data_IF_403067845062
#
_entry.id   IF_403067845062
#
_cell.length_a   1.000
_cell.length_b   1.000
_cell.length_c   1.000
_cell.angle_alpha   90.00
_cell.angle_beta   90.00
_cell.angle_gamma   90.00
#
_symmetry.space_group_name_H-M   'P 1'
#
loop_
_entity.id
_entity.type
_entity.pdbx_description
1 polymer ?
#
# COMPACT_ATOMS: atom_id res chain seq x y z
N UNK A 1 2.29 -4.51 -25.54
CA UNK A 1 1.71 -2.97 -25.23
C UNK A 1 0.73 -3.17 -25.31
N UNK A 2 0.51 -1.91 -23.92
CA UNK A 2 -0.92 -1.76 -23.35
C UNK A 2 -0.75 -0.39 -24.37
N UNK A 3 -2.31 0.08 -24.58
CA UNK A 3 -2.43 1.47 -24.83
C UNK A 3 -2.29 2.22 -23.65
N UNK A 4 -2.01 3.64 -23.83
CA UNK A 4 -1.80 4.98 -23.27
C UNK A 4 -2.78 5.53 -23.09
N UNK A 5 -3.83 5.24 -21.65
CA UNK A 5 -4.95 6.15 -21.68
C UNK A 5 -4.71 6.73 -20.23
N UNK A 6 -4.88 7.81 -19.78
CA UNK A 6 -5.05 8.18 -18.16
C UNK A 6 -5.65 7.97 -17.47
N UNK A 7 -5.14 7.27 -16.37
CA UNK A 7 -6.01 7.40 -15.24
C UNK A 7 -6.94 8.49 -14.44
N UNK A 8 -7.74 8.38 -14.20
CA UNK A 8 -8.88 9.22 -13.99
C UNK A 8 -8.37 9.59 -12.23
N UNK A 9 -7.50 10.67 -11.57
CA UNK A 9 -7.05 10.99 -10.14
C UNK A 9 -7.52 12.20 -10.01
N UNK A 10 -8.82 12.00 -8.66
CA UNK A 10 -8.88 13.43 -8.16
C UNK A 10 -7.76 14.48 -7.22
N UNK A 11 -7.38 14.65 -7.61
CA UNK A 11 -6.06 15.39 -7.26
C UNK A 11 -6.43 16.92 -6.43
N UNK A 12 -8.03 17.39 -6.03
CA UNK A 12 -8.41 17.99 -4.93
C UNK A 12 -9.14 17.58 -3.73
N UNK A 13 -8.71 16.05 -3.97
CA UNK A 13 -9.54 15.53 -2.81
C UNK A 13 -8.63 15.35 -1.19
N UNK A 14 -9.08 16.04 -0.14
CA UNK A 14 -9.09 16.30 1.04
C UNK A 14 -8.41 15.43 1.45
N UNK A 15 -7.21 15.01 2.31
CA UNK A 15 -6.82 14.07 3.71
C UNK A 15 -8.46 13.52 4.26
N UNK A 16 -9.14 14.32 4.31
CA UNK A 16 -10.51 13.49 4.73
C UNK A 16 -11.21 12.63 3.90
N UNK A 17 -10.80 12.84 2.60
CA UNK A 17 -11.45 12.26 1.42
C UNK A 17 -10.56 10.69 1.12
N UNK A 18 -9.43 10.98 0.80
CA UNK A 18 -8.11 10.21 0.87
C UNK A 18 -8.70 8.89 1.97
N UNK A 19 -8.66 9.47 3.07
CA UNK A 19 -9.02 8.88 4.33
C UNK A 19 -10.07 7.60 4.30
N UNK A 20 -11.08 8.26 4.17
CA UNK A 20 -12.38 7.85 3.89
C UNK A 20 -12.83 6.85 2.37
N UNK A 21 -11.48 7.20 1.83
CA UNK A 21 -11.73 6.25 0.14
C UNK A 21 -10.76 4.69 1.09
N UNK A 22 -9.63 4.91 1.47
CA UNK A 22 -9.18 3.40 2.20
C UNK A 22 -9.27 2.85 3.29
N UNK A 23 -9.85 3.27 4.16
CA UNK A 23 -10.64 3.02 5.27
C UNK A 23 -11.90 2.09 4.85
N UNK A 24 -11.88 0.79 5.77
CA UNK A 24 -13.14 0.15 5.27
C UNK A 24 -14.22 -0.51 6.43
N UNK A 25 -14.86 -1.11 6.60
CA UNK A 25 -15.97 -1.76 7.77
C UNK A 25 -15.25 -1.72 8.96
N UNK A 26 -15.33 -1.26 9.68
CA UNK A 26 -15.24 -1.60 11.41
C UNK A 26 -13.93 -0.93 11.51
N UNK A 27 -14.24 0.03 11.31
CA UNK A 27 -12.83 1.61 11.31
C UNK A 27 -14.18 3.06 11.25
N UNK A 28 -13.37 3.54 13.01
CA UNK A 28 -13.85 5.02 12.45
C UNK A 28 -12.46 5.98 12.41
N UNK A 29 -13.17 6.66 11.36
CA UNK A 29 -11.79 7.95 11.22
C UNK A 29 -11.93 8.93 12.31
N UNK A 30 -10.70 9.27 13.04
CA UNK A 30 -10.99 10.69 14.40
C UNK A 30 -10.67 11.94 13.43
N UNK A 31 -9.48 11.76 12.90
CA UNK A 31 -8.47 12.87 12.14
C UNK A 31 -7.58 12.25 11.25
N UNK A 32 -7.56 13.42 9.75
CA UNK A 32 -6.90 12.78 8.98
C UNK A 32 -6.18 14.17 8.24
N UNK A 33 -4.85 14.04 7.69
CA UNK A 33 -3.73 15.19 7.27
C UNK A 33 -3.43 14.44 6.14
N UNK A 34 -2.23 15.43 5.53
CA UNK A 34 -1.75 14.93 4.28
C UNK A 34 -0.36 15.57 4.28
N UNK A 35 0.69 15.67 4.13
CA UNK A 35 1.91 16.30 4.13
C UNK A 35 2.74 15.72 2.15
N UNK A 36 3.35 16.88 1.90
CA UNK A 36 3.62 16.88 0.25
C UNK A 36 3.28 17.50 -0.09
N UNK A 37 3.48 17.75 -1.54
CA UNK A 37 3.10 18.61 -2.53
C UNK A 37 2.36 18.24 -3.33
N UNK A 38 1.34 19.50 -3.39
CA UNK A 38 -0.33 18.98 -3.51
C UNK A 38 -0.56 18.61 -4.77
N UNK A 39 0.02 18.18 -5.58
CA UNK A 39 -0.19 17.15 -7.04
C UNK A 39 0.85 15.49 -6.67
N UNK A 40 1.05 15.57 -5.35
CA UNK A 40 1.61 14.45 -5.05
C UNK A 40 0.76 13.28 -4.36
N UNK A 41 -0.63 13.87 -4.34
CA UNK A 41 -1.43 12.65 -3.84
C UNK A 41 -3.03 12.91 -4.25
N UNK A 42 -3.44 11.86 -4.45
CA UNK A 42 -4.85 12.04 -5.26
C UNK A 42 -5.81 10.57 -4.93
N UNK A 43 -7.03 10.61 -5.16
CA UNK A 43 -8.12 9.32 -5.38
C UNK A 43 -7.88 9.06 -6.95
N UNK A 44 -7.38 7.66 -7.10
CA UNK A 44 -8.09 7.19 -8.21
C UNK A 44 -9.15 6.26 -8.44
N UNK A 45 -9.44 6.31 -9.71
CA UNK A 45 -10.90 5.48 -9.74
C UNK A 45 -10.86 5.00 -11.52
N UNK A 46 -11.29 3.68 -11.54
CA UNK A 46 -11.71 3.13 -12.32
C UNK A 46 -10.47 2.73 -13.29
N UNK A 47 -9.58 1.97 -12.74
CA UNK A 47 -8.12 1.28 -12.44
C UNK A 47 -8.11 -0.15 -13.11
N UNK A 48 -9.11 -0.93 -12.92
CA UNK A 48 -9.48 -1.94 -13.53
C UNK A 48 -9.64 -1.82 -15.01
N UNK A 49 -10.22 -0.80 -15.52
CA UNK A 49 -10.12 -0.46 -16.92
C UNK A 49 -8.79 0.02 -17.44
N UNK A 50 -8.39 1.41 -16.67
CA UNK A 50 -7.39 1.82 -17.31
C UNK A 50 -5.97 1.18 -17.25
N UNK A 51 -5.93 0.76 -15.84
CA UNK A 51 -4.32 0.12 -15.63
C UNK A 51 -4.63 -1.32 -14.99
N UNK A 52 -5.38 -2.11 -16.13
CA UNK A 52 -5.55 -3.87 -15.58
C UNK A 52 -4.43 -4.28 -15.17
N UNK A 53 -4.43 -4.88 -13.77
CA UNK A 53 -3.41 -5.48 -13.31
C UNK A 53 -2.17 -4.87 -12.48
N UNK A 54 -2.01 -3.71 -12.31
CA UNK A 54 -1.12 -2.38 -12.07
C UNK A 54 -1.62 -2.06 -10.28
N UNK A 55 -2.77 -1.72 -10.47
CA UNK A 55 -3.42 -0.85 -9.41
C UNK A 55 -3.86 -2.02 -8.30
N UNK A 56 -3.66 -1.94 -7.38
CA UNK A 56 -4.13 -2.86 -6.09
C UNK A 56 -5.99 -3.23 -6.15
N UNK A 57 -6.95 -1.90 -6.59
CA UNK A 57 -8.15 -2.12 -6.42
C UNK A 57 -8.49 -0.81 -7.72
N UNK A 58 -9.86 -1.11 -7.80
CA UNK A 58 -10.47 -0.33 -9.46
C UNK A 58 -10.93 1.41 -8.84
N UNK A 59 -10.37 1.59 -7.35
CA UNK A 59 -10.50 3.06 -6.58
C UNK A 59 -9.37 2.89 -5.57
N UNK A 60 -8.77 3.85 -5.39
CA UNK A 60 -8.09 4.10 -3.71
C UNK A 60 -7.03 5.15 -3.99
N UNK A 61 -6.16 5.32 -3.19
CA UNK A 61 -5.22 6.43 -3.06
C UNK A 61 -3.58 6.27 -3.38
N UNK A 62 -3.52 7.19 -4.62
CA UNK A 62 -1.90 7.38 -4.94
C UNK A 62 -0.98 8.20 -3.97
N UNK A 63 -0.21 8.01 -3.59
CA UNK A 63 0.92 8.84 -3.09
C UNK A 63 1.96 8.81 -4.39
N UNK A 64 2.79 9.72 -4.52
CA UNK A 64 4.16 9.89 -5.29
C UNK A 64 5.25 11.10 -4.80
N UNK A 65 6.59 10.70 -4.83
CA UNK A 65 7.44 11.67 -4.94
C UNK A 65 7.39 12.56 -5.72
N UNK A 66 6.51 12.23 -6.90
CA UNK A 66 6.52 13.06 -8.19
C UNK A 66 5.31 13.83 -7.76
N UNK A 67 4.54 13.86 -9.47
CA UNK A 67 2.98 13.78 -9.71
C UNK A 67 2.23 13.01 -9.94
N UNK A 68 1.47 12.67 -9.24
CA UNK A 68 0.15 11.95 -9.66
C UNK A 68 0.07 11.44 -10.88
N UNK A 69 -0.48 12.89 -11.11
CA UNK A 69 -0.81 12.70 -12.86
C UNK A 69 0.30 12.20 -13.68
N UNK A 70 1.59 11.97 -13.31
CA UNK A 70 2.27 11.69 -14.34
C UNK A 70 2.31 10.07 -14.14
N UNK A 71 1.86 9.57 -12.99
CA UNK A 71 1.74 8.00 -13.04
C UNK A 71 1.01 7.04 -14.30
N UNK A 72 0.16 7.75 -15.27
CA UNK A 72 -0.14 7.73 -16.60
C UNK A 72 -0.12 8.84 -17.89
N UNK A 73 -0.53 8.28 -19.06
CA UNK A 73 -0.91 9.50 -20.01
C UNK A 73 -1.50 9.09 -20.96
N UNK A 74 -2.40 9.83 -21.76
CA UNK A 74 -3.09 10.14 -22.57
C UNK A 74 -2.97 9.73 -24.17
N UNK A 75 -1.79 9.71 -24.52
CA UNK A 75 -1.01 10.20 -25.93
C UNK A 75 -2.11 8.75 -26.55
N UNK A 76 -2.48 7.68 -26.11
CA UNK A 76 -3.80 6.77 -26.92
C UNK A 76 -2.97 5.94 -27.94
N UNK A 77 -1.58 5.86 -27.68
CA UNK A 77 -0.80 5.19 -28.48
C UNK A 77 -0.76 3.48 -27.73
N UNK A 78 0.20 2.60 -28.32
CA UNK A 78 0.60 1.51 -27.73
C UNK A 78 1.90 0.89 -27.22
N UNK A 79 2.86 2.56 -26.91
CA UNK A 79 3.63 2.47 -26.13
C UNK A 79 2.95 3.29 -25.04
N UNK A 80 3.12 2.72 -23.68
CA UNK A 80 2.61 3.64 -22.58
C UNK A 80 3.29 4.32 -22.22
N UNK A 81 4.90 3.70 -22.14
CA UNK A 81 6.34 4.18 -21.19
C UNK A 81 7.09 5.65 -21.91
N UNK A 82 6.20 6.82 -21.99
CA UNK A 82 6.65 7.43 -23.56
C UNK A 82 8.06 8.30 -22.82
N UNK A 83 8.30 8.28 -21.62
CA UNK A 83 9.12 9.05 -20.81
C UNK A 83 10.03 8.03 -19.94
N UNK A 84 11.32 7.23 -20.52
CA UNK A 84 12.05 6.43 -19.67
C UNK A 84 12.68 6.52 -18.52
N UNK A 85 12.03 7.64 -17.97
CA UNK A 85 12.76 8.91 -16.67
C UNK A 85 11.87 9.50 -16.69
N UNK A 86 10.54 8.74 -15.82
CA UNK A 86 10.00 10.14 -15.28
C UNK A 86 9.77 10.46 -14.06
N UNK A 87 10.75 12.13 -13.80
CA UNK A 87 11.38 12.72 -12.37
C UNK A 87 10.45 13.61 -12.36
N UNK A 88 10.00 14.47 -11.44
CA UNK A 88 9.68 15.29 -10.85
C UNK A 88 10.31 16.03 -9.87
N UNK A 89 11.00 16.86 -9.41
CA UNK A 89 11.20 17.45 -8.26
C UNK A 89 9.94 18.34 -7.57
N UNK A 90 9.51 18.23 -6.52
CA UNK A 90 8.83 18.58 -5.84
C UNK A 90 8.72 19.17 -4.63
N UNK A 91 7.89 20.03 -4.04
CA UNK A 91 7.75 20.52 -2.70
C UNK A 91 7.04 19.78 -1.80
N UNK A 92 7.82 18.04 -1.64
CA UNK A 92 7.84 17.67 -0.93
C UNK A 92 8.44 17.57 0.23
N UNK A 93 8.18 16.61 2.17
CA UNK A 93 9.21 17.25 2.46
C UNK A 93 10.33 15.87 2.21
N UNK A 94 11.64 17.28 2.69
CA UNK A 94 13.10 16.58 2.22
C UNK A 94 13.26 16.10 4.14
N UNK A 95 13.95 14.50 4.74
CA UNK A 95 14.85 14.79 5.81
C UNK A 95 13.32 14.40 6.69
N UNK A 96 12.33 13.66 5.92
CA UNK A 96 11.43 13.26 7.49
C UNK A 96 12.19 12.21 8.16
N UNK A 97 11.68 12.24 9.77
CA UNK A 97 12.82 11.30 10.56
C UNK A 97 12.16 10.14 10.58
N UNK A 98 11.18 9.94 9.85
CA UNK A 98 10.71 8.41 10.29
C UNK A 98 11.35 7.28 8.28
N UNK A 99 10.86 8.30 7.76
CA UNK A 99 11.88 7.58 6.27
C UNK A 99 13.00 7.82 6.26
N UNK A 100 14.04 8.61 6.49
CA UNK A 100 15.24 8.59 7.18
C UNK A 100 15.94 7.37 7.96
N UNK A 101 14.81 7.05 9.08
CA UNK A 101 15.34 5.98 9.58
C UNK A 101 15.21 4.52 9.09
N UNK A 102 13.95 4.68 8.39
CA UNK A 102 13.48 3.58 7.25
C UNK A 102 14.84 3.18 6.12
N UNK A 103 14.95 4.57 5.58
CA UNK A 103 16.06 4.19 4.43
C UNK A 103 17.51 4.07 4.62
N UNK A 104 17.89 4.55 6.50
CA UNK A 104 19.24 4.21 6.89
C UNK A 104 19.73 5.60 5.90
N UNK A 105 19.37 6.58 5.25
CA UNK A 105 20.05 7.79 4.40
C UNK A 105 18.95 8.96 4.77
N UNK A 106 19.49 9.93 3.58
CA UNK A 106 18.66 11.19 3.54
C UNK A 106 17.04 10.40 2.89
N UNK A 107 16.54 11.14 3.09
CA UNK A 107 15.31 10.87 2.07
C UNK A 107 14.36 13.11 1.51
N UNK A 108 13.58 12.37 0.22
CA UNK A 108 13.73 14.06 -0.20
C UNK A 108 11.62 13.52 -0.89
N UNK A 109 11.51 14.53 -1.14
CA UNK A 109 10.04 14.72 -1.70
C UNK A 109 8.92 13.56 -1.15
N UNK A 110 9.16 13.24 0.36
CA UNK A 110 7.93 12.44 0.93
C UNK A 110 6.80 12.98 0.99
N UNK A 111 5.76 12.20 0.52
CA UNK A 111 4.09 12.29 0.16
C UNK A 111 3.57 11.56 1.49
N UNK A 112 2.91 11.78 2.72
CA UNK A 112 2.16 10.95 3.50
C UNK A 112 1.03 11.64 3.79
N UNK A 113 0.17 10.26 4.33
CA UNK A 113 -0.76 10.47 5.19
C UNK A 113 -0.91 10.25 6.37
N UNK A 114 -1.29 11.25 7.45
CA UNK A 114 -1.46 10.66 9.03
C UNK A 114 -2.54 10.65 9.26
N UNK A 115 -3.20 9.34 10.11
CA UNK A 115 -4.74 9.73 10.47
C UNK A 115 -4.38 8.62 11.68
N UNK A 116 -5.10 9.44 13.01
CA UNK A 116 -6.07 9.00 13.58
C UNK A 116 -7.51 8.06 13.33
N UNK A 117 -7.57 6.53 13.98
CA UNK A 117 -8.36 6.02 14.05
C UNK A 117 -8.86 5.58 15.21
N UNK A 118 -10.15 4.82 15.37
CA UNK A 118 -10.56 3.57 16.20
C UNK A 118 -10.83 2.48 15.64
N UNK A 119 -10.23 1.01 16.18
CA UNK A 119 -10.74 0.12 15.42
C UNK A 119 -11.46 -0.68 15.89
N UNK A 120 -11.99 -1.66 15.24
CA UNK A 120 -13.10 -2.44 16.05
C UNK A 120 -12.15 -4.12 16.49
N UNK A 121 -11.44 -4.32 15.87
CA UNK A 121 -10.66 -5.10 15.85
C UNK A 121 -9.14 -4.89 16.28
N UNK A 122 -8.42 -6.03 16.58
CA UNK A 122 -6.80 -5.77 17.40
C UNK A 122 -5.27 -5.51 16.13
N UNK A 123 -6.53 -6.47 15.30
CA UNK A 123 -5.19 -6.33 13.38
C UNK A 123 -5.38 -5.54 12.75
N UNK A 124 -4.81 -4.36 12.11
CA UNK A 124 -5.33 -3.95 10.99
C UNK A 124 -4.18 -4.67 9.68
N UNK A 125 -4.73 -4.49 8.44
CA UNK A 125 -4.45 -4.84 7.28
C UNK A 125 -4.56 -3.69 6.52
N UNK A 126 -4.00 -3.46 5.30
CA UNK A 126 -3.77 -2.54 4.39
C UNK A 126 -2.96 -3.26 3.09
N UNK A 127 -3.87 -2.75 1.86
CA UNK A 127 -3.49 -3.20 0.81
C UNK A 127 -2.53 -2.62 -0.46
N UNK A 128 -1.50 -2.60 -1.02
CA UNK A 128 -0.53 -1.59 -1.40
C UNK A 128 -0.63 -2.22 -2.60
N UNK A 129 0.54 -1.24 -3.79
CA UNK A 129 1.29 -1.56 -5.35
C UNK A 129 2.26 -0.21 -4.65
N UNK A 130 3.71 -1.20 -4.48
CA UNK A 130 4.66 -0.16 -4.49
C UNK A 130 5.30 -0.23 -6.10
N UNK A 131 5.24 1.07 -6.89
CA UNK A 131 5.63 1.32 -8.55
C UNK A 131 6.44 2.25 -8.74
N UNK A 132 7.41 2.11 -9.29
CA UNK A 132 8.67 3.30 -10.02
C UNK A 132 9.45 3.01 -11.10
N UNK A 133 9.86 3.88 -11.23
CA UNK A 133 10.87 4.49 -12.17
C UNK A 133 12.68 4.12 -12.03
N UNK A 134 12.64 4.15 -11.24
CA UNK A 134 13.92 3.23 -10.53
C UNK A 134 14.05 1.78 -10.85
N UNK A 135 13.55 1.16 -11.23
CA UNK A 135 13.25 -0.39 -12.10
C UNK A 135 13.59 -0.70 -13.64
N UNK A 136 14.32 -0.99 -13.67
CA UNK A 136 15.44 -2.13 -13.02
C UNK A 136 16.86 -1.37 -12.63
N UNK A 137 16.90 -0.65 -13.68
CA UNK A 137 18.88 0.04 -13.40
C UNK A 137 18.76 0.57 -11.66
N UNK A 138 18.65 1.18 -10.96
CA UNK A 138 18.66 1.53 -9.95
C UNK A 138 18.56 0.51 -8.36
N UNK A 139 17.60 -0.57 -8.38
CA UNK A 139 17.53 -1.27 -8.15
C UNK A 139 18.95 -1.98 -7.35
N UNK A 140 18.87 -2.47 -6.16
CA UNK A 140 20.17 -2.49 -5.69
C UNK A 140 21.13 -1.49 -5.25
N UNK A 141 20.72 -0.29 -5.62
CA UNK A 141 21.97 1.18 -5.64
C UNK A 141 21.53 1.74 -4.36
N UNK A 142 22.43 2.70 -3.99
CA UNK A 142 22.04 4.11 -3.00
C UNK A 142 20.47 4.33 -3.16
N UNK A 143 20.03 4.25 -4.19
CA UNK A 143 18.83 5.17 -4.60
C UNK A 143 17.42 3.94 -4.77
N UNK A 144 17.68 4.10 -3.10
CA UNK A 144 16.42 2.72 -2.82
C UNK A 144 15.10 3.24 -1.85
N UNK A 145 14.42 3.99 -3.37
CA UNK A 145 13.29 4.35 -2.41
C UNK A 145 12.24 3.32 -1.81
N UNK A 146 11.63 4.16 -0.37
CA UNK A 146 10.43 3.83 0.30
C UNK A 146 9.46 3.85 0.50
N UNK A 147 8.68 2.51 1.11
CA UNK A 147 7.45 2.47 1.29
C UNK A 147 7.63 2.47 2.66
N UNK A 148 6.36 3.40 3.33
CA UNK A 148 6.56 3.52 5.09
C UNK A 148 5.09 3.06 5.29
N UNK A 149 4.79 2.25 6.34
CA UNK A 149 3.41 2.43 7.20
C UNK A 149 3.96 2.43 8.76
N UNK A 150 3.59 3.13 9.69
CA UNK A 150 3.69 3.00 11.24
C UNK A 150 2.20 3.28 11.38
N UNK A 151 2.14 2.18 12.49
CA UNK A 151 1.13 2.11 13.43
C UNK A 151 1.35 2.39 14.66
N UNK A 152 0.68 2.86 15.24
CA UNK A 152 1.23 3.54 16.77
C UNK A 152 3.09 4.07 16.91
N UNK A 153 3.33 4.57 15.81
CA UNK A 153 4.49 4.94 16.03
C UNK A 153 5.66 3.72 15.51
N UNK A 154 5.05 2.34 15.40
CA UNK A 154 5.79 1.36 14.97
C UNK A 154 5.99 0.64 13.29
N UNK A 155 6.79 0.78 12.96
CA UNK A 155 6.67 0.41 11.51
C UNK A 155 6.43 -0.83 11.33
N UNK A 156 5.48 -1.03 10.54
CA UNK A 156 4.43 -2.04 10.09
C UNK A 156 5.11 -3.15 9.09
N UNK A 157 5.09 -4.59 9.31
CA UNK A 157 6.17 -5.47 8.37
C UNK A 157 4.75 -5.79 7.15
N UNK A 158 5.96 -6.17 5.70
CA UNK A 158 4.91 -6.37 5.03
C UNK A 158 5.13 -7.89 4.82
N UNK A 159 3.79 -8.41 4.60
CA UNK A 159 3.35 -10.06 4.95
C UNK A 159 4.75 -11.21 4.13
N UNK A 160 5.24 -10.43 3.10
CA UNK A 160 5.71 -11.01 1.97
C UNK A 160 7.38 -10.26 2.14
N UNK A 161 8.40 -11.32 1.38
CA UNK A 161 9.38 -10.66 1.25
C UNK A 161 10.50 -10.84 2.72
N UNK A 162 11.19 -9.78 3.07
CA UNK A 162 12.25 -9.83 4.18
C UNK A 162 11.06 -8.66 5.10
N UNK A 163 10.23 -7.97 5.00
CA UNK A 163 9.72 -7.13 5.99
C UNK A 163 9.93 -5.71 5.30
N UNK A 164 10.25 -5.58 4.36
CA UNK A 164 10.51 -3.81 4.11
C UNK A 164 9.75 -4.15 2.55
N UNK A 165 9.11 -2.99 2.07
CA UNK A 165 8.72 -2.63 1.05
C UNK A 165 9.54 -1.00 0.40
N UNK A 166 10.22 -1.62 -0.30
CA UNK A 166 11.55 -0.88 -1.25
C UNK A 166 11.87 -1.77 -1.93
N UNK A 167 12.48 -0.36 -3.28
CA UNK A 167 12.97 -0.66 -4.88
C UNK A 167 14.45 -1.81 -4.60
N UNK A 168 15.19 -1.88 -3.46
CA UNK A 168 16.58 -2.68 -3.35
C UNK A 168 15.80 -4.10 -2.47
N UNK A 169 14.43 -4.21 -2.28
CA UNK A 169 14.75 -5.87 -1.45
C UNK A 169 13.34 -5.94 -2.58
N UNK A 170 12.35 -5.35 -3.72
CA UNK A 170 11.49 -6.25 -4.30
C UNK A 170 11.77 -5.62 -5.86
N UNK A 171 12.72 -6.82 -6.58
CA UNK A 171 13.00 -6.32 -7.50
C UNK A 171 13.43 -7.68 -8.47
N UNK A 172 13.82 -7.56 -9.93
CA UNK A 172 14.29 -8.50 -10.08
C UNK A 172 15.27 -9.71 -10.61
N UNK A 173 16.13 -8.98 -9.09
CA UNK A 173 16.95 -10.00 -8.51
C UNK A 173 16.76 -10.67 -7.14
N UNK A 174 16.28 -9.98 -6.24
CA UNK A 174 15.18 -10.05 -4.72
C UNK A 174 14.03 -10.19 -4.91
N UNK A 175 13.24 -11.06 -4.74
CA UNK A 175 11.74 -11.30 -4.69
C UNK A 175 11.06 -11.61 -6.02
N UNK A 176 11.67 -11.67 -6.70
CA UNK A 176 11.04 -11.79 -8.37
C UNK A 176 9.54 -12.29 -8.65
N UNK A 177 8.93 -13.13 -7.39
CA UNK A 177 7.84 -13.79 -7.78
C UNK A 177 6.84 -12.21 -7.75
N UNK A 178 6.97 -11.38 -6.57
CA UNK A 178 6.21 -10.33 -6.67
C UNK A 178 6.79 -9.16 -7.24
N UNK A 179 7.80 -9.15 -7.95
CA UNK A 179 8.13 -7.96 -9.05
C UNK A 179 7.45 -8.29 -10.23
N UNK A 180 6.83 -6.93 -10.97
CA UNK A 180 6.67 -7.12 -12.30
C UNK A 180 7.47 -6.16 -13.33
N UNK A 181 8.60 -6.44 -14.11
CA UNK A 181 8.76 -5.68 -14.86
C UNK A 181 8.04 -5.20 -16.36
N UNK A 182 8.38 -3.63 -16.70
CA UNK A 182 7.80 -2.46 -17.41
C UNK A 182 8.25 -2.15 -18.24
N UNK A 183 9.19 -2.49 -18.67
CA UNK A 183 10.60 -1.68 -19.73
C UNK A 183 10.04 -2.33 -21.09
N UNK A 184 9.04 -2.95 -21.20
CA UNK A 184 8.81 -3.36 -22.52
C UNK A 184 7.05 -2.67 -23.04
N UNK A 185 6.86 -1.72 -21.77
CA UNK A 185 5.10 -1.43 -22.16
C UNK A 185 4.06 -2.28 -22.00
N UNK A 186 4.11 -3.23 -21.59
CA UNK A 186 3.40 -4.59 -21.71
C UNK A 186 1.67 -4.28 -20.46
N UNK A 187 2.04 -3.05 -19.84
CA UNK A 187 1.21 -2.31 -18.98
C UNK A 187 0.98 -0.91 -19.22
N UNK A 188 -0.19 -0.53 -18.55
CA UNK A 188 -0.70 0.87 -18.90
C UNK A 188 0.18 1.80 -17.55
N UNK A 189 1.20 2.06 -17.57
CA UNK A 189 1.97 3.34 -16.25
C UNK A 189 2.57 3.58 -17.09
N UNK A 190 3.54 4.65 -16.79
CA UNK A 190 4.90 5.18 -17.04
C UNK A 190 6.16 4.58 -16.37
N UNK A 191 5.57 3.95 -15.25
CA UNK A 191 6.41 3.68 -14.44
C UNK A 191 7.23 1.95 -15.13
N UNK A 192 8.26 2.26 -15.05
CA UNK A 192 9.30 1.14 -15.79
C UNK A 192 9.16 -0.20 -14.61
N UNK A 193 8.33 -0.17 -13.13
CA UNK A 193 7.98 -1.38 -12.43
C UNK A 193 7.25 -1.84 -11.43
N UNK A 194 6.79 -2.49 -11.18
CA UNK A 194 5.91 -2.07 -9.87
C UNK A 194 5.44 -3.56 -9.16
N UNK A 195 4.95 -3.75 -8.29
CA UNK A 195 5.32 -5.07 -7.32
C UNK A 195 3.56 -5.24 -7.84
N UNK A 196 3.55 -6.67 -7.51
CA UNK A 196 2.10 -7.65 -7.02
C UNK A 196 1.13 -7.10 -5.90
N UNK A 197 0.24 -6.84 -6.04
CA UNK A 197 -0.43 -6.03 -4.94
C UNK A 197 -0.11 -6.90 -3.45
N UNK A 198 0.53 -6.32 -2.16
CA UNK A 198 1.31 -6.37 -1.06
C UNK A 198 0.38 -6.34 -0.03
N UNK A 199 0.13 -6.81 1.12
CA UNK A 199 -0.23 -6.62 2.08
C UNK A 199 0.23 -6.06 3.58
N UNK A 200 0.89 -5.01 4.28
CA UNK A 200 1.27 -4.69 5.91
C UNK A 200 -0.24 -4.96 6.62
N UNK A 201 0.43 -5.67 7.88
CA UNK A 201 0.08 -6.06 8.74
C UNK A 201 0.43 -5.35 9.70
N UNK A 202 -0.42 -4.78 11.19
CA UNK A 202 0.05 -4.44 12.15
C UNK A 202 -0.91 -4.69 13.64
N UNK A 203 -0.25 -4.53 14.32
CA UNK A 203 -1.15 -4.96 15.54
C UNK A 203 -1.83 -3.36 16.28
N UNK A 204 -2.92 -3.50 16.64
CA UNK A 204 -3.88 -2.44 16.70
C UNK A 204 -4.79 -2.85 18.24
N UNK A 205 -5.20 -1.17 18.82
CA UNK A 205 -5.62 -1.05 20.28
C UNK A 205 -7.62 -1.36 19.67
N UNK A 206 -8.40 -2.67 20.19
CA UNK A 206 -9.46 -2.53 19.53
C UNK A 206 -9.72 -1.46 20.59
N UNK A 207 -10.98 -0.86 19.96
CA UNK A 207 -11.85 0.49 20.40
C UNK A 207 -11.28 1.58 21.23
N UNK A 208 -9.98 1.46 20.70
CA UNK A 208 -8.81 3.12 21.40
C UNK A 208 -8.82 4.02 20.34
N UNK A 209 -8.08 4.56 20.21
CA UNK A 209 -7.57 5.49 19.29
C UNK A 209 -6.11 5.04 18.64
N UNK A 210 -5.74 4.92 17.85
CA UNK A 210 -5.23 4.50 17.27
C UNK A 210 -4.41 5.47 15.78
N UNK A 211 -3.25 5.28 15.44
CA UNK A 211 -2.37 6.22 14.51
C UNK A 211 -1.93 5.39 13.56
N UNK A 212 -1.64 5.92 12.55
CA UNK A 212 -0.82 5.63 11.13
C UNK A 212 -0.76 6.50 10.20
N UNK A 213 0.47 6.58 10.04
CA UNK A 213 1.61 7.05 9.02
C UNK A 213 1.58 6.26 8.00
N UNK A 214 1.22 7.00 6.97
CA UNK A 214 1.62 6.08 5.10
C UNK A 214 1.98 6.63 4.68
N UNK A 215 2.78 6.49 3.71
CA UNK A 215 3.75 7.04 2.71
C UNK A 215 4.94 6.43 1.86
N UNK A 216 5.32 7.50 1.03
CA UNK A 216 6.46 7.05 -0.21
C UNK A 216 7.42 8.52 0.08
N UNK A 217 9.01 7.95 -0.11
CA UNK A 217 9.78 8.73 -0.19
C UNK A 217 11.38 8.48 -0.96
N UNK A 218 11.75 9.52 -2.01
CA UNK A 218 13.17 8.92 -2.67
C UNK A 218 14.00 9.10 -1.62
N UNK A 219 15.27 8.38 -1.86
CA UNK A 219 16.28 7.80 -1.42
C UNK A 219 17.22 8.43 -1.87
N UNK A 220 18.62 9.16 -0.93
CA UNK A 220 19.32 9.78 -1.47
C UNK A 220 19.42 10.92 -2.67
N UNK A 221 18.60 10.58 -3.74
CA UNK A 221 17.72 12.41 -4.58
C UNK A 221 16.66 12.31 -4.88
N UNK A 222 16.09 13.25 -5.24
CA UNK A 222 15.27 13.66 -5.87
C UNK A 222 14.64 13.17 -7.36
N UNK A 223 15.03 12.16 -7.58
CA UNK A 223 14.43 11.89 -9.18
C UNK A 223 13.91 10.38 -9.33
N UNK A 224 13.43 10.31 -10.45
CA UNK A 224 12.54 9.29 -10.79
C UNK A 224 11.77 8.95 -9.68
N UNK A 225 10.32 9.44 -9.89
CA UNK A 225 9.22 9.29 -9.43
C UNK A 225 8.82 7.81 -8.82
N UNK A 226 8.46 7.74 -7.84
CA UNK A 226 8.12 6.28 -7.11
C UNK A 226 6.69 6.65 -6.25
N UNK A 227 5.80 5.98 -6.81
CA UNK A 227 4.27 5.87 -6.37
C UNK A 227 4.16 4.62 -5.16
N UNK A 228 3.30 4.82 -4.53
CA UNK A 228 2.43 4.02 -3.62
C UNK A 228 0.88 3.95 -3.65
N UNK A 229 0.08 2.94 -4.17
CA UNK A 229 -0.90 3.10 -4.61
C UNK A 229 -1.49 2.21 -3.77
N UNK A 230 -2.70 2.90 -2.53
CA UNK A 230 -3.62 2.09 -1.80
C UNK A 230 -5.08 1.54 -2.35
N UNK A 231 -5.23 0.30 -1.72
CA UNK A 231 -6.64 -0.15 -2.22
C UNK A 231 -7.49 0.32 -1.21
N UNK A 232 -8.80 0.81 -2.37
CA UNK A 232 -9.60 1.33 -1.38
C UNK A 232 -10.54 0.26 -0.56
N UNK A 233 -10.97 0.94 0.30
CA UNK A 233 -11.55 -0.28 1.39
C UNK A 233 -10.51 -0.90 2.34
N UNK A 234 -9.20 -1.12 2.05
CA UNK A 234 -8.08 -2.00 2.40
C UNK A 234 -7.96 -1.82 3.48
N UNK A 235 -7.75 -0.74 4.41
CA UNK A 235 -7.55 -0.15 5.75
C UNK A 235 -8.40 -1.07 6.85
N UNK A 236 -8.65 -2.03 7.09
CA UNK A 236 -10.24 -2.38 8.06
C UNK A 236 -9.08 -3.49 8.62
N UNK A 237 -10.13 -3.53 9.97
CA UNK A 237 -9.56 -5.00 10.87
C UNK A 237 -10.07 -6.21 10.18
N UNK A 238 -8.83 -7.06 9.91
CA UNK A 238 -9.05 -8.87 9.73
C UNK A 238 -9.55 -9.16 10.57
N UNK A 239 -10.32 -10.34 10.50
CA UNK A 239 -10.92 -11.19 10.85
C UNK A 239 -9.71 -12.71 10.66
N UNK A 240 -9.29 -13.12 11.96
CA UNK A 240 -7.97 -13.71 12.34
C UNK A 240 -8.76 -15.23 12.77
N UNK A 241 -9.16 -15.80 12.18
CA UNK A 241 -9.31 -17.44 12.91
C UNK A 241 -7.32 -18.22 13.03
N UNK A 242 -7.79 -18.30 14.33
CA UNK A 242 -6.67 -19.21 14.87
C UNK A 242 -7.23 -20.41 14.83
N UNK A 243 -6.19 -21.70 14.48
CA UNK A 243 -5.76 -22.69 14.63
C UNK A 243 -6.57 -23.71 15.73
N UNK A 244 -7.73 -24.14 15.83
CA UNK A 244 -7.79 -24.97 17.17
C UNK A 244 -7.11 -26.44 17.11
N UNK A 245 -6.53 -26.61 18.35
CA UNK A 245 -5.75 -27.99 18.79
C UNK A 245 -6.47 -28.64 19.59
N UNK A 246 -7.46 -29.87 19.82
CA UNK A 246 -7.63 -30.69 20.94
C UNK A 246 -7.05 -32.12 20.93
N UNK A 247 -7.08 -32.53 21.95
CA UNK A 247 -6.96 -34.03 22.57
C UNK A 247 -8.10 -34.48 22.90
N UNK A 248 -8.60 -35.96 22.05
CA UNK A 248 -9.80 -36.42 22.33
C UNK A 248 -8.70 -37.68 22.64
N UNK A 249 -9.19 -38.34 23.80
CA UNK A 249 -9.03 -39.94 24.18
C UNK A 249 -9.54 -40.61 22.91
N UNK A 250 -9.01 -41.99 22.93
CA UNK A 250 -9.78 -42.90 22.02
C UNK A 250 -10.75 -43.52 22.29
N UNK A 251 -11.61 -43.39 21.67
CA UNK A 251 -13.50 -43.60 21.24
C UNK A 251 -14.18 -42.26 22.27
N UNK A 252 -13.35 -41.35 22.45
CA UNK A 252 -14.17 -39.90 23.55
C UNK A 252 -14.93 -39.18 22.14
N UNK A 253 -15.95 -38.62 23.02
CA UNK A 253 -16.11 -37.36 22.11
C UNK A 253 -16.06 -36.07 23.12
N UNK A 254 -15.51 -34.93 22.58
CA UNK A 254 -15.34 -33.13 23.48
C UNK A 254 -16.33 -32.48 22.55
N UNK A 255 -17.27 -31.75 23.54
CA UNK A 255 -17.57 -30.65 22.64
C UNK A 255 -16.35 -29.51 22.81
N UNK A 256 -16.22 -28.23 21.74
CA UNK A 256 -15.17 -27.48 22.06
C UNK A 256 -16.09 -26.45 21.21
N UNK A 257 -15.29 -25.38 21.68
CA UNK A 257 -15.68 -23.78 20.99
C UNK A 257 -14.54 -22.95 20.01
N UNK A 258 -14.56 -23.76 18.98
CA UNK A 258 -13.46 -23.46 17.95
C UNK A 258 -13.60 -22.06 18.01
N UNK A 259 -14.43 -21.11 18.15
CA UNK A 259 -14.15 -19.69 17.87
C UNK A 259 -14.12 -18.83 18.86
N UNK A 260 -13.63 -19.44 20.50
CA UNK A 260 -12.85 -19.63 21.34
C UNK A 260 -11.95 -18.20 21.12
N UNK A 261 -10.87 -18.41 19.84
CA UNK A 261 -9.61 -17.95 20.08
C UNK A 261 -9.83 -17.13 19.00
N UNK A 262 -11.09 -17.09 17.88
CA UNK A 262 -11.37 -16.32 16.64
C UNK A 262 -11.60 -15.10 17.04
N UNK A 263 -10.68 -13.83 16.94
CA UNK A 263 -11.30 -12.94 16.49
C UNK A 263 -12.18 -11.82 15.13
N UNK A 264 -13.24 -11.24 15.57
CA UNK A 264 -13.84 -10.65 14.53
C UNK A 264 -13.90 -9.48 14.92
N UNK A 265 -13.24 -8.33 13.36
CA UNK A 265 -13.99 -6.89 13.41
C UNK A 265 -14.90 -6.39 13.43
N UNK A 266 -16.48 -7.14 12.63
CA UNK A 266 -17.53 -7.02 12.17
C UNK A 266 -18.22 -7.06 13.43
N UNK A 267 -19.06 -6.13 13.77
CA UNK A 267 -19.84 -5.69 14.78
C UNK A 267 -21.07 -7.21 14.59
N UNK A 268 -21.21 -8.05 15.63
CA UNK A 268 -21.84 -9.25 15.46
C UNK A 268 -21.00 -10.36 16.11
N UNK A 269 -22.06 -11.57 16.63
CA UNK A 269 -21.35 -12.81 16.95
C UNK A 269 -21.02 -13.23 15.52
N UNK A 270 -19.38 -14.09 15.57
CA UNK A 270 -19.12 -14.95 15.13
C UNK A 270 -20.13 -16.19 15.07
N UNK A 271 -20.47 -16.89 13.77
CA UNK A 271 -21.06 -17.89 13.83
C UNK A 271 -20.34 -18.84 12.41
N UNK A 272 -19.96 -20.26 12.89
CA UNK A 272 -20.05 -21.14 11.97
C UNK A 272 -21.34 -21.31 11.32
N UNK A 273 -20.58 -21.18 9.57
CA UNK A 273 -21.69 -21.11 8.63
C UNK A 273 -20.98 -22.61 7.59
N UNK A 274 -20.36 -22.98 7.50
CA UNK A 274 -19.75 -24.42 6.88
C UNK A 274 -18.87 -25.33 7.69
N UNK A 275 -19.00 -26.18 7.76
CA UNK A 275 -18.47 -27.66 8.26
C UNK A 275 -17.93 -28.48 7.21
N UNK A 276 -17.01 -28.62 6.44
CA UNK A 276 -16.26 -29.48 5.49
C UNK A 276 -16.52 -30.97 6.24
N UNK A 277 -16.86 -32.03 5.70
CA UNK A 277 -16.17 -33.13 6.37
C UNK A 277 -15.02 -34.09 5.70
#
# INVERSE_FOLDING_TARGET
MATATELDIDTTATATDMANEIFGDGMTIVSASYTGDALSSGIYTGADTTTPGVAPSDSGVILSTGHVDDFTNDSGTTNTNTSGNTTTNTSGVNGDGDFNTLAGSATYDAAFMEIDFIPDGDLLTLDFVLSSEEYPEFANSQYNDVVGVWVNGVLAEVTIGDGSASIGNINQSDTQNIYVDNTADQYNTEMDGFTITLTFTAPVNAGEVNSIKIGVADVADSSYDTNLLVAGGSVQSAFVAQDDSFDIGFNGTKTVDVLANDQSTAPGTLTITHIND
#
